data_IF_021910413664
#
_entry.id   IF_021910413664
#
_cell.length_a   1.000
_cell.length_b   1.000
_cell.length_c   1.000
_cell.angle_alpha   90.00
_cell.angle_beta   90.00
_cell.angle_gamma   90.00
#
_symmetry.space_group_name_H-M   'P 1'
#
loop_
_entity.id
_entity.type
_entity.pdbx_description
1 polymer ?
#
# COMPACT_ATOMS: atom_id res chain seq x y z
N UNK A 1 54.22 -8.68 -14.59
CA UNK A 1 53.68 -7.51 -13.84
C UNK A 1 52.89 -6.99 -14.60
N UNK A 2 52.90 -6.76 -16.35
CA UNK A 2 52.19 -6.23 -17.21
C UNK A 2 50.73 -6.98 -17.24
N UNK A 3 50.51 -8.31 -17.38
CA UNK A 3 49.31 -8.89 -17.20
C UNK A 3 48.45 -9.44 -16.23
N UNK A 4 48.93 -8.64 -14.92
CA UNK A 4 48.03 -9.05 -13.84
C UNK A 4 47.89 -7.44 -13.58
N UNK A 5 48.45 -6.47 -13.66
CA UNK A 5 47.91 -5.02 -13.77
C UNK A 5 46.82 -4.92 -15.17
N UNK A 6 46.97 -5.34 -16.68
CA UNK A 6 45.89 -5.34 -17.64
C UNK A 6 45.28 -6.47 -17.15
N UNK A 7 45.28 -7.36 -16.36
CA UNK A 7 43.90 -8.20 -15.71
C UNK A 7 42.91 -7.44 -14.41
N UNK A 8 43.66 -6.39 -13.62
CA UNK A 8 42.71 -5.88 -12.57
C UNK A 8 42.40 -4.57 -13.13
N UNK A 9 42.47 -4.28 -14.26
CA UNK A 9 42.15 -2.49 -14.80
C UNK A 9 41.15 -3.01 -16.08
N UNK A 10 41.09 -4.34 -16.26
CA UNK A 10 39.41 -4.72 -16.78
C UNK A 10 38.08 -5.55 -15.33
N UNK A 11 39.01 -5.93 -15.08
CA UNK A 11 38.47 -6.47 -13.62
C UNK A 11 37.60 -5.43 -12.57
N UNK A 12 38.04 -4.23 -12.14
CA UNK A 12 37.67 -3.60 -11.09
C UNK A 12 36.85 -2.66 -11.88
N UNK A 13 36.52 -2.26 -13.20
CA UNK A 13 35.12 -1.74 -13.48
C UNK A 13 34.01 -2.90 -13.67
N UNK A 14 34.34 -4.01 -14.03
CA UNK A 14 33.39 -5.32 -14.33
C UNK A 14 32.67 -5.37 -12.84
N UNK A 15 33.59 -5.57 -12.13
CA UNK A 15 33.46 -6.02 -10.49
C UNK A 15 32.11 -4.63 -9.70
N UNK A 16 32.75 -3.30 -10.01
CA UNK A 16 32.02 -1.88 -10.22
C UNK A 16 30.74 -1.86 -10.60
N UNK A 17 30.45 -2.27 -11.60
CA UNK A 17 29.86 -2.84 -12.59
C UNK A 17 28.42 -3.54 -11.58
N UNK A 18 29.13 -4.76 -11.60
CA UNK A 18 28.04 -5.88 -10.83
C UNK A 18 27.76 -5.57 -9.29
N UNK A 19 28.44 -4.94 -8.83
CA UNK A 19 28.36 -3.91 -7.40
C UNK A 19 27.27 -3.16 -7.57
N UNK A 20 27.42 -1.64 -8.61
CA UNK A 20 26.56 -1.32 -8.87
C UNK A 20 25.19 -1.51 -9.14
N UNK A 21 24.80 -2.50 -10.36
CA UNK A 21 23.80 -3.51 -10.68
C UNK A 21 23.04 -4.21 -8.97
N UNK A 22 23.86 -4.52 -8.59
CA UNK A 22 23.26 -5.63 -7.75
C UNK A 22 22.84 -4.72 -6.19
N UNK A 23 23.41 -3.35 -6.41
CA UNK A 23 22.65 -2.37 -5.36
C UNK A 23 21.13 -2.21 -5.73
N UNK A 24 21.72 -1.49 -7.12
CA UNK A 24 20.36 -0.66 -7.22
C UNK A 24 19.01 -1.93 -8.03
N UNK A 25 19.08 -2.90 -7.97
CA UNK A 25 18.14 -4.02 -8.49
C UNK A 25 18.38 -5.10 -7.02
N UNK A 26 17.19 -4.71 -6.36
CA UNK A 26 17.16 -5.39 -5.10
C UNK A 26 16.17 -6.56 -5.92
N UNK A 27 16.92 -7.81 -6.40
CA UNK A 27 16.56 -8.77 -6.93
C UNK A 27 15.54 -9.59 -5.72
N UNK A 28 16.24 -9.56 -4.61
CA UNK A 28 15.35 -10.10 -3.43
C UNK A 28 13.88 -10.00 -3.46
N UNK A 29 13.40 -8.68 -3.87
CA UNK A 29 11.76 -8.19 -3.91
C UNK A 29 11.42 -8.84 -4.70
N UNK A 30 11.91 -8.93 -6.19
CA UNK A 30 10.96 -9.48 -7.16
C UNK A 30 10.27 -11.39 -7.18
N UNK A 31 11.64 -11.68 -6.36
CA UNK A 31 11.74 -13.06 -6.61
C UNK A 31 10.52 -13.42 -5.06
N UNK A 32 10.41 -12.19 -3.92
CA UNK A 32 9.47 -12.23 -3.60
C UNK A 32 7.97 -12.32 -4.04
N UNK A 33 7.90 -11.13 -4.66
CA UNK A 33 6.56 -10.36 -5.29
C UNK A 33 6.14 -11.70 -6.38
N UNK A 34 6.79 -12.05 -6.90
CA UNK A 34 6.55 -13.36 -7.70
C UNK A 34 6.09 -14.72 -6.85
N UNK A 35 6.85 -14.73 -6.13
CA UNK A 35 6.29 -16.51 -5.18
C UNK A 35 4.94 -15.75 -4.24
N UNK A 36 4.48 -14.34 -4.25
CA UNK A 36 3.38 -14.48 -3.68
C UNK A 36 2.48 -14.01 -5.61
N UNK A 37 2.35 -14.62 -6.04
CA UNK A 37 1.91 -13.79 -7.60
C UNK A 37 1.96 -12.62 -7.61
N UNK A 38 2.07 -11.55 -7.30
CA UNK A 38 2.13 -10.18 -7.51
C UNK A 38 3.06 -9.65 -8.55
N UNK A 39 2.45 -9.05 -9.25
CA UNK A 39 3.48 -8.68 -10.97
C UNK A 39 3.89 -7.36 -10.11
N UNK A 40 5.27 -7.33 -9.80
CA UNK A 40 5.70 -6.31 -9.82
C UNK A 40 7.51 -6.14 -10.14
N UNK A 41 7.24 -5.34 -11.50
CA UNK A 41 8.65 -5.32 -12.61
C UNK A 41 9.99 -4.71 -11.85
N UNK A 42 11.26 -4.93 -12.51
CA UNK A 42 12.18 -3.95 -12.59
C UNK A 42 12.30 -2.51 -12.30
N UNK A 43 11.46 -2.03 -13.47
CA UNK A 43 10.89 -0.77 -13.42
C UNK A 43 10.43 -0.15 -12.35
N UNK A 44 9.38 -1.12 -11.77
CA UNK A 44 8.33 0.20 -11.03
C UNK A 44 9.48 0.14 -9.19
N UNK A 45 10.35 -1.05 -9.30
CA UNK A 45 11.59 -0.73 -7.82
C UNK A 45 12.34 0.47 -8.66
N UNK A 46 12.69 0.53 -9.48
CA UNK A 46 13.78 1.45 -9.76
C UNK A 46 12.94 2.50 -10.13
N UNK A 47 11.57 2.83 -10.81
CA UNK A 47 10.46 4.16 -10.74
C UNK A 47 10.41 4.48 -9.05
N UNK A 48 10.07 3.75 -7.95
CA UNK A 48 9.86 3.95 -6.75
C UNK A 48 11.45 4.93 -5.86
N UNK A 49 12.53 3.76 -6.60
CA UNK A 49 13.63 5.33 -5.87
C UNK A 49 13.83 5.61 -6.46
N UNK A 50 13.97 6.58 -7.67
CA UNK A 50 14.23 7.64 -8.38
C UNK A 50 13.07 8.38 -7.91
N UNK A 51 11.82 7.97 -7.37
CA UNK A 51 10.64 9.11 -6.90
C UNK A 51 10.49 9.40 -5.37
N UNK A 52 12.12 8.60 -4.77
CA UNK A 52 12.24 9.05 -3.23
C UNK A 52 11.27 7.68 -2.29
N UNK A 53 10.70 6.85 -2.89
CA UNK A 53 9.82 5.78 -2.28
C UNK A 53 10.40 4.74 -2.18
N UNK A 54 10.33 4.29 -0.68
CA UNK A 54 11.25 2.93 -0.32
C UNK A 54 10.27 1.55 -1.04
N UNK A 55 11.08 0.96 -2.21
CA UNK A 55 10.26 -0.22 -2.72
C UNK A 55 10.43 -1.40 -1.94
N UNK A 56 11.00 -1.22 -0.41
CA UNK A 56 11.51 -2.83 0.56
C UNK A 56 9.42 -2.71 1.26
N UNK A 57 9.49 -1.28 1.47
CA UNK A 57 7.95 -1.02 2.27
C UNK A 57 6.56 -1.20 1.64
N UNK A 58 6.81 -1.29 0.59
CA UNK A 58 5.35 -0.78 -0.35
C UNK A 58 5.43 -2.43 -1.34
N UNK A 59 6.24 -2.94 -1.62
CA UNK A 59 6.16 -4.52 -2.17
C UNK A 59 5.80 -5.48 -0.94
N UNK A 60 6.91 -5.48 0.34
CA UNK A 60 6.35 -6.19 1.13
C UNK A 60 4.55 -5.63 1.97
N UNK A 61 4.35 -4.85 2.40
CA UNK A 61 2.98 -4.61 2.32
C UNK A 61 2.02 -5.10 1.46
N UNK A 62 2.40 -4.87 0.12
CA UNK A 62 1.45 -5.51 -1.03
C UNK A 62 1.44 -7.13 -0.94
N UNK A 63 2.34 -8.21 -1.21
CA UNK A 63 2.71 -9.43 -0.94
C UNK A 63 1.32 -9.68 0.23
N UNK A 64 1.99 -8.85 1.61
CA UNK A 64 1.15 -9.29 2.93
C UNK A 64 -0.73 -9.28 3.22
N UNK A 65 -0.60 -8.27 1.83
CA UNK A 65 -1.92 -8.21 1.49
C UNK A 65 -2.49 -8.79 0.82
N UNK A 66 -2.09 -9.98 -0.45
CA UNK A 66 -2.49 -10.78 -0.82
C UNK A 66 -2.39 -12.44 -0.43
N UNK A 67 -1.25 -12.43 0.11
CA UNK A 67 -1.44 -13.78 1.71
C UNK A 67 -2.61 -13.17 2.67
N UNK A 68 -2.67 -12.30 2.94
CA UNK A 68 -4.21 -12.10 3.56
C UNK A 68 -5.49 -12.26 2.91
N UNK A 69 -5.45 -12.70 1.36
CA UNK A 69 -6.73 -12.84 0.59
C UNK A 69 -6.90 -11.15 0.30
N UNK A 70 -6.53 -10.21 0.34
CA UNK A 70 -7.12 -9.26 0.34
C UNK A 70 -6.05 -8.65 -1.30
N UNK A 71 -6.49 -8.80 -2.57
CA UNK A 71 -6.48 -9.21 -3.66
C UNK A 71 -5.83 -8.07 -4.33
N UNK A 72 -4.37 -7.30 -4.44
CA UNK A 72 -3.93 -6.09 -5.09
C UNK A 72 -4.51 -6.25 -6.27
N UNK A 73 -5.18 -5.29 -7.12
CA UNK A 73 -5.34 -5.69 -7.98
C UNK A 73 -4.51 -5.52 -9.19
N UNK A 74 -4.07 -5.56 -10.28
CA UNK A 74 -2.94 -5.28 -11.19
C UNK A 74 -3.00 -3.59 -11.49
N UNK A 75 -2.08 -2.91 -11.64
CA UNK A 75 -1.88 -1.74 -12.04
C UNK A 75 -1.24 -2.03 -13.48
N UNK A 76 -2.48 -2.10 -14.85
CA UNK A 76 -2.70 -1.30 -15.73
C UNK A 76 -2.31 0.16 -16.48
N UNK A 77 -0.99 -0.17 -17.30
CA UNK A 77 -0.19 1.12 -17.94
C UNK A 77 -1.85 1.25 -18.42
N UNK A 78 -2.04 2.93 -17.97
CA UNK A 78 -3.62 3.55 -18.63
C UNK A 78 -4.98 3.48 -17.25
N UNK A 79 -5.21 2.79 -16.60
CA UNK A 79 -6.01 1.90 -15.20
C UNK A 79 -6.00 3.09 -14.06
N UNK A 80 -5.56 3.99 -14.35
CA UNK A 80 -6.39 5.80 -13.43
C UNK A 80 -8.19 4.67 -13.09
N UNK A 81 -8.59 4.74 -12.12
CA UNK A 81 -10.14 4.93 -12.12
C UNK A 81 -10.56 5.70 -13.07
N UNK A 82 -11.40 5.60 -14.02
CA UNK A 82 -11.87 6.46 -14.98
C UNK A 82 -13.34 5.70 -14.73
N UNK A 83 -14.57 6.55 -14.31
CA UNK A 83 -15.72 6.25 -14.07
C UNK A 83 -16.39 5.88 -15.41
N UNK A 84 -16.22 4.36 -15.58
CA UNK A 84 -17.24 4.53 -16.68
C UNK A 84 -18.35 5.02 -17.10
N UNK A 85 -18.45 5.66 -18.29
CA UNK A 85 -19.82 5.90 -18.56
C UNK A 85 -20.75 5.55 -18.44
N UNK A 86 -21.36 5.91 -17.91
CA UNK A 86 -22.99 5.86 -17.46
C UNK A 86 -23.86 6.01 -18.78
N UNK A 87 -24.92 4.33 -19.23
CA UNK A 87 -25.39 4.74 -20.57
C UNK A 87 -26.71 5.01 -20.18
N UNK A 88 -27.34 5.00 -18.91
CA UNK A 88 -29.04 5.85 -18.78
C UNK A 88 -30.38 4.40 -18.73
N UNK A 89 -29.92 3.46 -18.53
CA UNK A 89 -30.88 2.28 -18.76
C UNK A 89 -30.51 1.62 -17.06
N UNK A 90 -31.48 1.88 -16.43
CA UNK A 90 -31.80 1.78 -14.71
C UNK A 90 -31.04 2.71 -13.39
N UNK A 91 -31.27 4.01 -13.55
CA UNK A 91 -30.58 4.98 -12.75
C UNK A 91 -30.52 4.51 -11.32
N UNK A 92 -31.23 3.89 -10.74
CA UNK A 92 -30.96 3.66 -9.35
C UNK A 92 -30.46 2.06 -8.61
N UNK A 93 -30.52 1.33 -9.76
CA UNK A 93 -29.77 -0.05 -9.70
C UNK A 93 -28.06 0.08 -9.74
N UNK A 94 -28.32 0.79 -11.18
CA UNK A 94 -26.68 0.90 -11.74
C UNK A 94 -25.79 1.36 -10.46
N UNK A 95 -26.52 2.77 -10.04
CA UNK A 95 -25.87 3.55 -8.95
C UNK A 95 -25.24 2.75 -7.87
N UNK A 96 -26.27 1.80 -7.25
CA UNK A 96 -26.00 1.34 -6.10
C UNK A 96 -24.80 0.31 -6.44
N UNK A 97 -25.13 -0.43 -7.68
CA UNK A 97 -24.00 -1.85 -8.00
C UNK A 97 -22.53 -0.83 -8.15
N UNK A 98 -22.59 0.22 -9.05
CA UNK A 98 -21.20 0.92 -9.47
C UNK A 98 -20.95 1.35 -8.35
N UNK A 99 -21.45 2.42 -7.36
CA UNK A 99 -20.83 3.05 -6.15
C UNK A 99 -20.33 1.84 -5.54
N UNK A 100 -21.01 1.15 -5.06
CA UNK A 100 -20.19 -0.14 -4.56
C UNK A 100 -19.21 -0.76 -4.97
N UNK A 101 -19.15 -1.04 -6.23
CA UNK A 101 -17.97 -1.74 -6.91
C UNK A 101 -16.62 -0.89 -7.20
N UNK A 102 -17.24 0.35 -7.56
CA UNK A 102 -16.10 1.67 -7.36
C UNK A 102 -15.60 1.89 -6.10
N UNK A 103 -16.32 1.84 -5.56
CA UNK A 103 -15.59 1.67 -3.32
C UNK A 103 -15.12 1.22 -3.33
N UNK A 104 -14.87 -0.61 -4.05
CA UNK A 104 -13.60 -1.22 -3.29
C UNK A 104 -12.51 -0.89 -4.10
N UNK A 105 -12.00 0.23 -3.42
CA UNK A 105 -10.79 0.93 -3.74
C UNK A 105 -9.74 -0.26 -3.34
N UNK A 106 -9.03 -1.16 -4.15
CA UNK A 106 -8.20 -2.25 -3.74
C UNK A 106 -6.86 -1.63 -3.25
N UNK A 107 -5.94 -2.01 -2.39
CA UNK A 107 -4.45 -1.41 -2.45
C UNK A 107 -3.87 -2.27 -3.88
N UNK A 108 -3.10 -1.49 -4.35
CA UNK A 108 -2.46 -1.32 -5.66
C UNK A 108 -1.39 -1.19 -5.41
N UNK A 109 -0.13 -1.70 -6.42
CA UNK A 109 1.35 -1.31 -5.69
C UNK A 109 1.54 -0.19 -6.03
N UNK A 110 1.29 0.74 -6.94
CA UNK A 110 0.98 2.24 -7.22
C UNK A 110 0.46 2.98 -6.42
N UNK A 111 -0.70 2.30 -6.00
CA UNK A 111 -1.66 3.26 -4.96
C UNK A 111 -1.04 3.33 -3.21
N UNK A 112 -0.29 2.43 -2.83
CA UNK A 112 0.51 2.35 -2.01
C UNK A 112 1.78 2.77 -1.96
N UNK A 113 2.49 3.11 -3.06
CA UNK A 113 3.36 3.73 -3.53
C UNK A 113 2.86 5.32 -3.20
N UNK A 114 1.87 5.95 -3.78
CA UNK A 114 1.35 7.32 -4.33
C UNK A 114 1.12 7.09 -2.47
N UNK A 115 0.53 6.81 -2.18
CA UNK A 115 0.33 6.79 -0.16
C UNK A 115 1.89 6.66 0.84
N UNK A 116 2.26 6.52 0.35
CA UNK A 116 3.94 6.77 0.85
C UNK A 116 4.54 8.20 0.32
N UNK A 117 4.54 8.21 -0.94
CA UNK A 117 4.55 9.64 -1.57
C UNK A 117 4.12 10.57 -0.95
N UNK A 118 3.12 11.05 -0.34
CA UNK A 118 2.11 11.89 0.52
C UNK A 118 2.21 11.22 1.76
N UNK A 119 3.54 10.96 1.93
CA UNK A 119 4.25 10.92 3.60
C UNK A 119 3.28 9.38 4.61
N UNK A 120 2.15 9.11 3.85
CA UNK A 120 1.95 7.38 4.57
C UNK A 120 2.98 6.68 4.96
N UNK A 121 2.53 6.00 5.44
CA UNK A 121 2.71 4.10 5.74
C UNK A 121 2.43 3.13 4.97
N UNK A 122 2.40 2.79 4.17
CA UNK A 122 2.11 1.46 3.39
C UNK A 122 2.13 0.21 4.24
N UNK A 123 3.04 -0.12 5.33
CA UNK A 123 2.93 -0.98 6.75
C UNK A 123 1.97 -0.86 7.47
N UNK A 124 1.47 0.23 8.01
CA UNK A 124 0.34 0.63 8.99
C UNK A 124 -1.07 0.07 8.20
N UNK A 125 -1.02 1.13 6.91
CA UNK A 125 -2.54 0.23 5.95
C UNK A 125 -2.64 -0.84 6.11
N UNK A 126 -1.65 -1.54 5.49
CA UNK A 126 -1.49 -2.96 5.39
C UNK A 126 -2.15 -4.06 6.57
N UNK A 127 -1.62 -3.75 7.63
CA UNK A 127 -1.49 -4.25 8.78
C UNK A 127 -3.23 -4.10 9.28
N UNK A 128 -3.44 -2.70 9.36
CA UNK A 128 -5.06 -2.33 9.48
C UNK A 128 -5.97 -2.63 8.97
N UNK A 129 -5.74 -3.00 7.36
CA UNK A 129 -6.68 -3.88 6.49
C UNK A 129 -6.82 -5.50 7.00
N UNK A 130 -5.31 -5.78 6.81
CA UNK A 130 -5.34 -7.83 7.40
C UNK A 130 -6.14 -7.88 8.32
N UNK A 131 -6.14 -7.05 9.49
CA UNK A 131 -6.64 -6.83 11.03
C UNK A 131 -8.38 -6.95 10.72
N UNK A 132 -8.62 -5.60 9.85
CA UNK A 132 -9.94 -5.45 9.86
C UNK A 132 -10.61 -6.33 9.17
N UNK A 133 -10.20 -7.29 7.86
CA UNK A 133 -10.58 -8.67 6.91
C UNK A 133 -10.59 -9.50 8.33
N UNK A 134 -9.59 -10.26 9.11
CA UNK A 134 -9.71 -11.25 10.10
C UNK A 134 -10.90 -11.22 10.72
N UNK A 135 -11.17 -9.81 11.37
CA UNK A 135 -12.46 -9.26 12.44
C UNK A 135 -13.21 -9.26 11.70
N UNK A 136 -13.68 -9.32 10.63
CA UNK A 136 -14.87 -9.13 9.33
C UNK A 136 -15.25 -7.79 9.44
N UNK A 137 -14.48 -6.79 9.53
CA UNK A 137 -14.98 -5.48 9.76
C UNK A 137 -14.56 -4.71 8.07
N UNK A 138 -15.79 -4.30 7.59
CA UNK A 138 -15.48 -3.82 6.49
C UNK A 138 -14.79 -2.47 6.40
N UNK A 139 -13.28 -2.25 5.74
CA UNK A 139 -12.63 -1.18 5.80
C UNK A 139 -12.15 -0.79 4.44
N UNK A 140 -12.27 0.07 4.17
CA UNK A 140 -11.94 0.59 2.71
C UNK A 140 -10.75 1.11 2.61
N UNK A 141 -9.46 0.63 1.98
CA UNK A 141 -8.34 1.15 1.81
C UNK A 141 -7.74 2.59 1.50
N UNK A 142 -9.41 3.73 0.99
CA UNK A 142 -9.39 4.98 1.19
C UNK A 142 -9.25 5.26 2.99
N UNK A 143 -10.07 4.41 3.71
CA UNK A 143 -9.92 5.18 5.21
C UNK A 143 -8.98 5.12 5.64
N UNK A 144 -8.17 3.84 5.66
CA UNK A 144 -7.08 3.38 6.35
C UNK A 144 -6.12 4.10 5.50
N UNK A 145 -6.05 4.77 4.63
CA UNK A 145 -5.16 5.89 4.00
C UNK A 145 -5.02 7.02 4.89
N UNK A 146 -6.25 7.36 4.68
CA UNK A 146 -7.27 8.63 5.58
C UNK A 146 -6.65 8.86 7.09
N UNK A 147 -7.16 7.31 8.28
CA UNK A 147 -6.49 7.65 8.97
C UNK A 147 -4.93 7.90 8.91
N UNK A 148 -4.29 7.01 8.70
CA UNK A 148 -2.55 6.45 8.39
C UNK A 148 -1.95 8.61 8.12
N UNK A 149 -2.55 9.07 6.97
CA UNK A 149 -2.00 10.48 6.55
C UNK A 149 -2.86 11.30 7.85
N UNK A 150 -3.91 11.05 8.06
CA UNK A 150 -4.38 12.26 9.60
C UNK A 150 -3.49 11.68 10.65
N UNK A 151 -2.59 10.88 10.44
CA UNK A 151 -2.23 10.78 12.08
C UNK A 151 -2.62 9.39 12.90
N UNK A 152 -3.34 9.20 12.73
CA UNK A 152 -3.60 7.94 13.43
C UNK A 152 -3.75 6.83 13.15
N UNK A 153 -4.45 5.73 13.86
CA UNK A 153 -3.38 4.24 13.60
C UNK A 153 -4.74 3.48 13.37
N UNK A 154 -4.68 2.79 11.89
CA UNK A 154 -5.54 2.32 11.48
C UNK A 154 -5.90 0.69 11.98
N UNK A 155 -5.10 0.61 13.28
CA UNK A 155 -5.45 -0.95 13.99
C UNK A 155 -5.89 -0.65 15.11
N UNK A 156 -6.04 0.82 15.86
CA UNK A 156 -6.69 1.39 16.70
C UNK A 156 -8.28 1.00 16.54
N UNK A 157 -8.32 1.68 15.35
CA UNK A 157 -9.97 2.17 14.47
C UNK A 157 -10.64 0.96 14.39
N UNK A 158 -9.96 0.18 13.92
CA UNK A 158 -10.11 -1.88 14.18
C UNK A 158 -10.57 -2.24 15.38
N UNK A 159 -10.06 -1.92 16.48
CA UNK A 159 -9.76 -2.12 17.50
C UNK A 159 -11.28 -2.20 18.00
N UNK A 160 -11.53 -0.53 18.02
CA UNK A 160 -12.99 0.05 18.64
C UNK A 160 -13.99 -0.24 18.03
N UNK A 161 -13.61 -0.54 16.31
CA UNK A 161 -14.97 -1.34 15.97
C UNK A 161 -15.07 -1.96 16.07
N UNK A 162 -14.37 -3.33 16.44
CA UNK A 162 -14.22 -4.75 17.12
C UNK A 162 -15.14 -4.76 18.04
N UNK A 163 -14.76 -3.86 19.32
CA UNK A 163 -15.24 -3.43 21.19
C UNK A 163 -16.73 -2.99 21.21
N UNK A 164 -16.85 -2.26 20.30
CA UNK A 164 -18.26 -1.19 19.90
C UNK A 164 -19.26 -3.28 19.72
N UNK A 165 -18.68 -3.37 18.30
CA UNK A 165 -19.48 -4.27 17.75
C UNK A 165 -20.03 -5.56 19.36
N UNK A 166 -18.61 -5.30 19.84
CA UNK A 166 -18.64 -6.73 21.28
C UNK A 166 -19.91 -6.28 22.03
N UNK A 167 -19.71 -4.79 22.53
CA UNK A 167 -20.44 -4.18 23.48
C UNK A 167 -22.08 -3.95 22.73
N UNK A 168 -22.38 -4.39 21.96
CA UNK A 168 -24.24 -4.15 20.74
C UNK A 168 -23.77 -2.42 20.82
N UNK A 169 -22.61 -1.59 20.50
CA UNK A 169 -23.38 -0.32 20.41
C UNK A 169 -22.27 -0.13 18.96
N UNK A 170 -23.79 0.99 18.72
CA UNK A 170 -23.34 0.96 17.53
C UNK A 170 -22.30 2.44 17.01
N UNK A 171 -21.75 1.93 16.21
CA UNK A 171 -20.37 3.01 16.16
C UNK A 171 -19.65 2.46 14.33
N UNK A 172 -20.54 3.73 13.83
CA UNK A 172 -20.05 3.86 12.62
C UNK A 172 -18.24 3.89 12.11
N UNK A 173 -18.04 3.53 10.75
CA UNK A 173 -16.56 3.88 10.46
C UNK A 173 -16.09 5.44 11.21
N UNK A 174 -17.36 6.30 10.45
CA UNK A 174 -16.51 7.61 10.07
C UNK A 174 -16.36 8.29 11.19
N UNK A 175 -17.52 8.06 12.15
CA UNK A 175 -17.37 8.11 13.81
C UNK A 175 -16.04 7.72 14.33
N UNK A 176 -15.80 6.41 14.11
CA UNK A 176 -14.41 5.79 14.77
C UNK A 176 -13.31 6.45 14.28
N UNK A 177 -12.99 6.86 13.15
CA UNK A 177 -12.24 7.82 12.28
C UNK A 177 -11.82 8.87 12.58
N UNK A 178 -13.04 9.59 13.57
CA UNK A 178 -13.20 11.35 13.41
C UNK A 178 -12.08 11.33 15.15
N UNK A 179 -13.01 10.09 15.91
CA UNK A 179 -12.70 10.02 17.52
C UNK A 179 -11.13 9.99 17.19
N UNK A 180 -10.26 9.03 16.56
CA UNK A 180 -9.02 8.45 16.58
C UNK A 180 -8.08 9.49 15.67
N UNK A 181 -8.91 10.54 14.98
CA UNK A 181 -8.12 11.02 14.43
C UNK A 181 -7.62 12.77 15.55
N UNK A 182 -9.45 13.25 16.26
CA UNK A 182 -9.03 14.02 17.23
C UNK A 182 -7.96 14.14 18.22
N UNK A 183 -7.84 12.22 18.81
CA UNK A 183 -6.76 11.47 19.94
C UNK A 183 -5.94 11.73 19.53
N UNK A 184 -5.43 11.67 18.10
CA UNK A 184 -4.11 11.72 17.51
C UNK A 184 -3.38 12.95 17.86
N UNK A 185 -4.32 14.06 17.53
CA UNK A 185 -4.03 15.89 17.37
C UNK A 185 -3.99 16.13 18.75
N UNK A 186 -4.98 15.53 19.83
CA UNK A 186 -4.22 15.84 21.41
C UNK A 186 -3.24 15.46 21.31
N UNK A 187 -2.79 14.26 21.26
CA UNK A 187 -1.26 13.90 22.08
C UNK A 187 -0.07 14.70 21.91
N UNK A 188 -0.25 14.88 19.73
CA UNK A 188 0.71 15.92 19.35
C UNK A 188 0.98 17.15 20.38
N UNK A 189 -0.37 17.72 20.47
CA UNK A 189 -0.23 18.85 21.07
C UNK A 189 0.19 19.15 22.72
N UNK A 190 0.02 17.82 23.03
CA UNK A 190 0.45 17.92 24.66
C UNK A 190 1.81 18.21 24.92
N UNK A 191 2.96 18.10 23.52
CA UNK A 191 4.08 17.57 23.66
C UNK A 191 5.26 19.07 23.56
N UNK A 192 4.40 20.01 23.09
CA UNK A 192 4.91 21.63 23.10
C UNK A 192 4.71 22.17 24.56
#
# INVERSE_FOLDING_TARGET
MEITILAFALLIPVIFLLILFGWLMPVSLIISAAAAKVQVTPLDLIGMRFRGVNPHTVVKAVIRLKQAGIEPEPDKPGNQPQPEKYDGNDEEMLDLIRIEAFYHNPPTLHRLEAHQLAGGNPDQVANGLIEAKKRKISLAFKDACSIDIGGGNVMRVVAALEEARKRNVELDIDKAISIELALSKNSTGSSR
#
